data_IF_297852693972
#
_entry.id   IF_297852693972
#
_cell.length_a   1.000
_cell.length_b   1.000
_cell.length_c   1.000
_cell.angle_alpha   90.00
_cell.angle_beta   90.00
_cell.angle_gamma   90.00
#
_symmetry.space_group_name_H-M   'P 1'
#
loop_
_entity.id
_entity.type
_entity.pdbx_description
1 polymer ?
#
# COMPACT_ATOMS: atom_id res chain seq x y z
N UNK A 1 39.51 -6.95 19.57
CA UNK A 1 40.41 -5.91 18.36
C UNK A 1 39.01 -6.43 16.98
N UNK A 2 38.31 -5.50 16.48
CA UNK A 2 37.48 -5.63 15.44
C UNK A 2 38.22 -4.87 14.43
N UNK A 3 38.90 -5.71 13.13
CA UNK A 3 39.70 -5.50 12.32
C UNK A 3 38.94 -4.95 11.13
N UNK A 4 38.37 -3.91 11.04
CA UNK A 4 37.20 -3.59 10.03
C UNK A 4 38.68 -3.17 9.00
N UNK A 5 38.10 -4.49 7.65
CA UNK A 5 39.09 -4.07 6.60
C UNK A 5 38.42 -3.47 5.61
N UNK A 6 39.08 -1.81 5.64
CA UNK A 6 38.51 -0.82 4.49
C UNK A 6 38.62 -1.25 3.02
N UNK A 7 37.73 -1.98 2.69
CA UNK A 7 37.77 -2.24 0.89
C UNK A 7 36.69 -1.12 0.36
N UNK A 8 37.33 -0.59 -0.44
CA UNK A 8 36.59 0.27 -1.51
C UNK A 8 35.24 -0.38 -1.70
N UNK A 9 34.24 0.19 -1.95
CA UNK A 9 32.97 -0.25 -2.21
C UNK A 9 32.71 -0.13 -3.91
N UNK A 10 33.69 0.56 -4.32
CA UNK A 10 33.89 0.11 -5.96
C UNK A 10 34.45 -0.98 -6.36
N UNK A 11 35.53 -1.41 -5.35
CA UNK A 11 36.17 -2.74 -5.78
C UNK A 11 35.04 -3.83 -5.63
N UNK A 12 34.29 -3.70 -4.21
CA UNK A 12 33.19 -4.50 -4.11
C UNK A 12 32.82 -4.73 -4.99
N UNK A 13 31.83 -3.49 -5.71
CA UNK A 13 30.58 -3.92 -6.67
C UNK A 13 31.57 -4.86 -7.77
N UNK A 14 32.52 -4.19 -7.71
CA UNK A 14 33.31 -5.13 -9.22
C UNK A 14 33.78 -6.63 -8.88
N UNK A 15 34.02 -6.89 -8.21
CA UNK A 15 34.36 -8.32 -7.77
C UNK A 15 32.33 -8.97 -7.79
N UNK A 16 31.32 -7.97 -7.45
CA UNK A 16 30.02 -8.78 -7.29
C UNK A 16 29.76 -8.95 -8.82
N UNK A 17 29.98 -7.58 -9.61
CA UNK A 17 29.64 -8.14 -11.37
C UNK A 17 30.74 -9.09 -11.79
N UNK A 18 31.81 -9.18 -11.83
CA UNK A 18 32.69 -10.33 -12.67
C UNK A 18 31.86 -11.72 -12.34
N UNK A 19 32.02 -12.07 -10.48
CA UNK A 19 30.96 -12.82 -10.23
C UNK A 19 29.62 -13.27 -10.78
N UNK A 20 29.13 -12.76 -11.06
CA UNK A 20 27.74 -12.61 -12.22
C UNK A 20 28.03 -13.12 -13.02
N UNK A 21 28.62 -12.52 -14.33
CA UNK A 21 29.20 -12.58 -15.34
C UNK A 21 29.67 -14.11 -15.38
N UNK A 22 30.89 -14.55 -14.73
CA UNK A 22 31.07 -15.92 -14.45
C UNK A 22 30.22 -16.65 -14.34
N UNK A 23 29.04 -16.75 -13.16
CA UNK A 23 28.05 -17.44 -13.34
C UNK A 23 26.83 -17.69 -14.72
N UNK A 24 26.82 -16.69 -15.25
CA UNK A 24 26.06 -16.83 -16.43
C UNK A 24 26.55 -17.37 -17.67
N UNK A 25 27.73 -17.10 -17.47
CA UNK A 25 29.00 -17.98 -18.67
C UNK A 25 29.10 -19.92 -18.33
N UNK A 26 28.63 -20.04 -17.52
CA UNK A 26 28.69 -21.19 -17.08
C UNK A 26 30.60 -22.02 -16.36
N UNK A 27 30.94 -20.52 -16.22
CA UNK A 27 32.44 -20.68 -15.57
C UNK A 27 32.31 -21.14 -13.87
N UNK A 28 31.26 -20.61 -13.16
CA UNK A 28 31.03 -21.20 -12.15
C UNK A 28 29.94 -22.00 -12.18
N UNK A 29 30.32 -23.25 -11.49
CA UNK A 29 29.24 -24.55 -11.32
C UNK A 29 28.09 -24.17 -9.89
N UNK A 30 27.03 -24.65 -9.88
CA UNK A 30 26.17 -23.93 -8.79
C UNK A 30 26.46 -24.74 -7.53
N UNK A 31 27.60 -26.10 -7.38
CA UNK A 31 28.28 -26.47 -6.36
C UNK A 31 29.44 -25.51 -5.63
N UNK A 32 29.96 -24.80 -7.03
CA UNK A 32 31.28 -23.96 -6.66
C UNK A 32 30.88 -22.95 -5.45
N UNK A 33 29.15 -22.02 -6.11
CA UNK A 33 28.99 -20.85 -5.54
C UNK A 33 28.44 -21.26 -4.23
N UNK A 34 27.60 -23.07 -4.38
CA UNK A 34 27.46 -23.26 -2.93
C UNK A 34 28.67 -23.21 -1.64
N UNK A 35 30.01 -23.89 -2.04
CA UNK A 35 30.99 -23.41 -1.23
C UNK A 35 31.15 -22.67 -1.14
N UNK A 36 31.64 -21.45 -2.04
CA UNK A 36 32.32 -20.54 -1.69
C UNK A 36 31.32 -19.38 -0.71
N UNK A 37 30.27 -19.32 -0.88
CA UNK A 37 28.85 -18.67 0.10
C UNK A 37 28.60 -19.25 1.08
N UNK A 38 29.10 -20.71 1.55
CA UNK A 38 28.34 -21.53 3.04
C UNK A 38 27.34 -21.67 2.48
N UNK A 39 26.55 -21.35 2.07
CA UNK A 39 24.59 -21.60 1.83
C UNK A 39 24.58 -23.05 1.26
N UNK A 40 23.74 -23.76 2.34
CA UNK A 40 23.23 -24.54 1.47
C UNK A 40 22.20 -24.62 0.30
N UNK A 41 21.64 -25.62 0.02
CA UNK A 41 20.68 -25.70 -1.05
C UNK A 41 19.09 -25.15 -0.55
N UNK A 42 19.07 -25.60 0.87
CA UNK A 42 17.85 -25.15 1.34
C UNK A 42 17.66 -23.47 1.49
N UNK A 43 18.99 -22.71 2.09
CA UNK A 43 19.40 -21.19 2.59
C UNK A 43 18.65 -20.44 1.20
N UNK A 44 19.58 -21.05 -0.24
CA UNK A 44 19.59 -20.42 -1.31
C UNK A 44 18.09 -20.53 -1.79
N UNK A 45 17.42 -21.64 -1.59
CA UNK A 45 16.12 -21.72 -2.21
C UNK A 45 15.54 -20.99 -1.62
N UNK A 46 15.44 -20.69 -0.12
CA UNK A 46 14.85 -19.89 0.34
C UNK A 46 15.20 -18.19 0.34
N UNK A 47 16.21 -18.14 0.05
CA UNK A 47 16.43 -16.63 -0.63
C UNK A 47 15.84 -16.51 -2.18
N UNK A 48 15.67 -17.80 -2.93
CA UNK A 48 15.59 -17.85 -4.21
C UNK A 48 13.76 -17.25 -4.44
N UNK A 49 12.82 -18.49 -3.01
CA UNK A 49 12.07 -18.42 -3.26
C UNK A 49 11.20 -17.14 -2.76
N UNK A 50 11.84 -16.46 -1.84
CA UNK A 50 11.54 -15.44 -0.84
C UNK A 50 11.19 -14.16 -1.87
N UNK A 51 11.95 -14.15 -3.20
CA UNK A 51 11.92 -13.31 -3.88
C UNK A 51 10.69 -13.65 -5.44
N UNK A 52 10.36 -14.62 -5.22
CA UNK A 52 9.57 -14.99 -6.38
C UNK A 52 7.69 -15.46 -5.80
N UNK A 53 7.05 -15.15 -4.86
CA UNK A 53 5.82 -15.16 -4.01
C UNK A 53 5.56 -13.73 -3.57
N UNK A 54 6.36 -12.63 -3.83
CA UNK A 54 5.67 -11.24 -2.97
C UNK A 54 4.12 -11.28 -3.43
N UNK A 55 2.96 -11.12 -2.35
CA UNK A 55 1.81 -10.76 -3.01
C UNK A 55 1.48 -9.66 -3.12
N UNK A 56 2.40 -8.91 -2.84
CA UNK A 56 2.43 -7.72 -3.62
C UNK A 56 3.71 -6.69 -4.62
N UNK A 57 3.14 -6.22 -5.47
CA UNK A 57 3.97 -5.81 -6.16
C UNK A 57 4.59 -3.87 -6.05
N UNK A 58 4.91 -3.57 -5.70
CA UNK A 58 6.01 -1.99 -5.53
C UNK A 58 5.76 -1.28 -6.93
N UNK A 59 4.95 -0.51 -7.02
CA UNK A 59 4.13 0.68 -8.00
C UNK A 59 5.16 2.03 -7.76
N UNK A 60 5.08 2.65 -6.79
CA UNK A 60 5.60 4.03 -6.83
C UNK A 60 5.54 4.30 -5.38
N UNK A 61 5.56 5.76 -5.12
CA UNK A 61 5.27 6.30 -4.21
C UNK A 61 4.67 7.77 -4.20
N UNK A 62 4.07 8.28 -3.13
CA UNK A 62 3.36 9.52 -3.38
C UNK A 62 3.98 10.51 -2.34
N UNK A 63 3.88 11.57 -2.18
CA UNK A 63 3.85 12.95 -1.09
C UNK A 63 3.11 13.24 -0.52
N UNK A 64 2.67 13.24 0.73
CA UNK A 64 1.69 14.18 1.35
C UNK A 64 1.90 15.37 2.07
N UNK A 65 2.06 16.25 1.78
CA UNK A 65 2.19 17.70 2.27
C UNK A 65 1.77 17.83 3.93
N UNK A 66 2.84 18.50 4.67
CA UNK A 66 2.82 18.94 5.84
C UNK A 66 1.95 19.49 6.05
N UNK A 67 0.91 19.28 7.50
CA UNK A 67 -0.34 20.20 7.49
C UNK A 67 -0.15 20.65 9.10
N UNK A 68 -0.65 22.16 9.49
CA UNK A 68 -0.45 22.77 10.96
C UNK A 68 -2.02 22.76 11.62
N UNK A 69 -3.20 21.43 10.39
CA UNK A 69 -4.55 22.22 11.27
C UNK A 69 -4.93 20.69 11.37
N UNK A 70 -5.65 20.21 12.28
CA UNK A 70 -6.45 19.26 12.71
C UNK A 70 -7.37 18.72 11.49
N UNK A 71 -6.94 17.35 11.39
CA UNK A 71 -8.53 17.07 9.92
C UNK A 71 -9.29 16.47 10.91
N UNK A 72 -10.89 16.87 10.35
CA UNK A 72 -12.23 16.29 11.04
C UNK A 72 -12.50 15.65 9.91
N UNK A 73 -12.94 14.48 10.36
CA UNK A 73 -12.82 13.35 8.98
C UNK A 73 -14.76 13.91 8.21
N UNK A 74 -15.73 14.06 9.50
CA UNK A 74 -17.15 14.56 9.20
C UNK A 74 -17.04 15.72 8.70
N UNK A 75 -15.69 16.29 8.36
CA UNK A 75 -16.18 17.85 7.91
C UNK A 75 -15.60 17.77 6.26
N UNK A 76 -14.94 16.31 5.79
CA UNK A 76 -14.01 16.39 5.15
C UNK A 76 -14.87 15.74 4.28
N UNK A 77 -15.28 14.25 4.68
CA UNK A 77 -16.40 13.40 4.13
C UNK A 77 -17.71 13.22 3.87
N UNK A 78 -18.29 14.29 3.60
CA UNK A 78 -19.51 14.65 3.27
C UNK A 78 -19.75 13.92 2.01
N UNK A 79 -20.90 13.67 1.81
CA UNK A 79 -21.65 12.88 0.27
C UNK A 79 -22.09 14.33 -0.76
N UNK A 80 -21.66 14.36 -1.56
CA UNK A 80 -21.64 16.04 -2.22
C UNK A 80 -21.09 15.40 -3.43
N UNK A 81 -21.79 15.32 -4.72
CA UNK A 81 -22.00 15.17 -6.01
C UNK A 81 -21.84 16.31 -7.21
N UNK A 82 -22.27 17.75 -6.34
CA UNK A 82 -22.20 18.73 -7.30
C UNK A 82 -20.86 18.71 -8.01
N UNK A 83 -21.14 19.65 -8.84
CA UNK A 83 -20.20 20.18 -9.84
C UNK A 83 -19.02 21.21 -8.98
N UNK A 84 -19.45 21.65 -8.38
CA UNK A 84 -18.98 22.51 -7.20
C UNK A 84 -17.91 21.34 -5.83
N UNK A 85 -18.29 20.51 -6.06
CA UNK A 85 -17.67 19.63 -4.83
C UNK A 85 -16.27 19.29 -4.92
N UNK A 86 -15.42 19.37 -3.91
CA UNK A 86 -14.34 19.37 -4.00
C UNK A 86 -13.99 18.25 -3.93
N UNK A 87 -14.91 17.24 -3.22
CA UNK A 87 -13.75 15.79 -3.86
C UNK A 87 -15.84 14.87 -4.16
N UNK A 88 -15.98 14.69 -5.04
CA UNK A 88 -17.34 13.69 -5.35
C UNK A 88 -17.65 13.01 -4.78
N UNK A 89 -18.40 12.90 -3.74
CA UNK A 89 -18.36 11.74 -2.61
C UNK A 89 -19.91 11.21 -2.73
N UNK A 90 -19.66 9.99 -3.56
CA UNK A 90 -21.39 9.68 -3.84
C UNK A 90 -22.36 8.75 -2.61
N UNK A 91 -21.24 8.36 -2.04
CA UNK A 91 -21.45 7.27 -1.11
C UNK A 91 -20.37 6.81 -0.24
N UNK A 92 -21.11 6.62 1.27
CA UNK A 92 -20.62 5.78 2.65
C UNK A 92 -21.14 5.43 2.95
N UNK A 93 -20.65 3.79 3.32
CA UNK A 93 -21.04 2.67 3.93
C UNK A 93 -21.24 3.15 5.61
N UNK A 94 -22.13 2.56 5.95
CA UNK A 94 -22.74 2.71 7.26
C UNK A 94 -22.18 2.39 8.27
N UNK A 95 -21.38 1.06 7.99
CA UNK A 95 -19.57 1.00 8.92
C UNK A 95 -18.57 2.43 9.05
N UNK A 96 -19.17 2.79 7.62
CA UNK A 96 -17.91 4.15 7.89
C UNK A 96 -18.34 5.17 8.41
N UNK A 97 -19.55 5.75 8.27
CA UNK A 97 -20.39 6.63 8.96
C UNK A 97 -20.02 6.01 10.37
N UNK A 98 -20.45 4.96 11.33
CA UNK A 98 -20.50 4.26 12.53
C UNK A 98 -18.99 4.68 13.07
N UNK A 99 -17.95 3.92 12.51
CA UNK A 99 -16.58 3.66 12.81
C UNK A 99 -15.98 5.22 12.40
N UNK A 100 -16.34 6.12 11.40
CA UNK A 100 -15.51 7.42 11.68
C UNK A 100 -16.41 8.26 11.48
N UNK A 101 -17.23 8.39 11.12
CA UNK A 101 -17.80 9.78 11.41
C UNK A 101 -19.29 9.93 12.50
N UNK A 102 -19.07 8.72 13.75
CA UNK A 102 -20.12 8.67 14.82
C UNK A 102 -19.56 9.96 16.05
N UNK A 103 -20.60 10.66 15.85
CA UNK A 103 -20.51 11.88 17.27
C UNK A 103 -19.30 13.15 16.75
N UNK A 104 -18.36 13.15 17.17
CA UNK A 104 -17.65 14.21 16.60
C UNK A 104 -16.72 13.56 15.28
N UNK A 105 -16.68 12.58 14.75
CA UNK A 105 -16.05 12.39 13.77
C UNK A 105 -14.56 11.90 14.12
N UNK A 106 -13.45 11.34 14.04
CA UNK A 106 -12.54 11.19 13.72
C UNK A 106 -11.98 12.49 13.52
N UNK A 107 -10.64 12.54 14.62
CA UNK A 107 -10.08 13.88 14.39
C UNK A 107 -8.72 13.65 14.63
N UNK A 108 -7.94 14.09 13.58
CA UNK A 108 -6.13 13.45 13.14
C UNK A 108 -5.50 14.50 13.78
N UNK A 109 -4.70 14.89 14.33
CA UNK A 109 -4.02 15.44 14.75
C UNK A 109 -3.02 16.12 13.16
N UNK A 110 -2.49 17.44 13.51
CA UNK A 110 -1.60 17.94 12.68
C UNK A 110 -0.72 16.69 12.42
N UNK A 111 0.27 16.86 11.17
CA UNK A 111 1.11 16.20 10.61
C UNK A 111 2.32 16.80 9.63
N UNK A 112 3.34 16.00 9.90
CA UNK A 112 4.66 16.52 8.72
C UNK A 112 4.32 15.62 7.97
N UNK A 113 5.29 16.25 6.90
CA UNK A 113 4.98 15.54 5.47
C UNK A 113 4.96 13.62 5.60
N UNK A 114 4.80 13.28 4.41
CA UNK A 114 4.31 12.00 4.90
C UNK A 114 4.80 11.20 3.16
N UNK A 115 5.38 10.44 3.33
CA UNK A 115 5.68 9.55 2.32
C UNK A 115 4.97 8.31 2.02
N UNK A 116 3.96 8.21 1.01
CA UNK A 116 3.37 6.93 1.36
C UNK A 116 3.69 5.85 -0.05
N UNK A 117 4.13 4.83 0.12
CA UNK A 117 4.28 3.72 -0.89
C UNK A 117 3.55 3.14 -1.05
N UNK A 118 3.10 2.28 -2.66
CA UNK A 118 1.86 2.00 -3.02
C UNK A 118 2.13 0.77 -4.13
N UNK A 119 1.67 -0.78 -3.81
CA UNK A 119 1.43 -1.81 -4.14
C UNK A 119 0.25 -2.23 -4.70
N UNK A 120 0.69 -2.97 -6.25
CA UNK A 120 -0.15 -3.65 -6.98
C UNK A 120 -0.51 -4.74 -5.94
N UNK A 121 -1.26 -5.62 -5.86
CA UNK A 121 -1.78 -7.08 -5.28
C UNK A 121 -1.93 -8.11 -6.77
N UNK A 122 -0.87 -8.94 -6.65
CA UNK A 122 -0.83 -9.97 -8.23
C UNK A 122 -1.67 -10.84 -8.05
N UNK A 123 -2.06 -11.30 -6.67
CA UNK A 123 -3.08 -12.65 -6.59
C UNK A 123 -4.35 -12.39 -5.39
N UNK A 124 -5.59 -12.62 -5.64
CA UNK A 124 -6.55 -12.38 -4.17
C UNK A 124 -5.79 -13.39 -3.08
N UNK A 125 -6.37 -11.88 -2.16
CA UNK A 125 -6.08 -12.40 -0.72
C UNK A 125 -6.61 -11.62 0.16
N UNK A 126 -6.32 -11.78 1.53
CA UNK A 126 -7.30 -11.75 3.08
C UNK A 126 -6.05 -10.64 3.44
N UNK A 127 -6.76 -9.41 4.20
CA UNK A 127 -6.37 -8.38 4.77
C UNK A 127 -4.76 -8.68 5.76
N UNK A 128 -5.24 -9.60 6.70
CA UNK A 128 -3.79 -10.38 7.35
C UNK A 128 -2.93 -11.05 6.82
N UNK A 129 -3.04 -11.46 5.49
CA UNK A 129 -1.93 -11.96 4.28
C UNK A 129 -1.26 -10.49 4.21
N UNK A 130 -1.89 -9.51 3.09
CA UNK A 130 -1.56 -8.11 3.29
C UNK A 130 -0.78 -7.73 3.60
N UNK A 131 -1.37 -7.45 5.46
CA UNK A 131 -0.74 -6.83 6.66
C UNK A 131 0.23 -7.18 6.83
N UNK A 132 0.17 -8.94 6.80
CA UNK A 132 1.56 -9.62 7.07
C UNK A 132 3.08 -9.22 6.12
N UNK A 133 2.68 -8.73 4.68
CA UNK A 133 3.58 -8.63 4.23
C UNK A 133 4.22 -7.13 3.80
N UNK A 134 2.86 -6.35 4.31
CA UNK A 134 3.72 -4.93 4.39
C UNK A 134 4.57 -4.56 5.84
N UNK A 135 4.94 -5.92 6.71
CA UNK A 135 5.30 -5.96 7.93
C UNK A 135 4.40 -5.86 9.05
N UNK A 136 3.30 -5.94 9.52
CA UNK A 136 2.64 -5.99 10.41
C UNK A 136 1.38 -4.61 10.58
N UNK A 137 0.60 -4.39 11.13
CA UNK A 137 -0.25 -3.49 11.34
C UNK A 137 0.28 -2.12 11.15
N UNK A 138 1.51 -1.71 12.06
CA UNK A 138 1.96 -0.50 12.20
C UNK A 138 2.21 0.19 11.00
N UNK A 139 3.12 -0.67 10.00
CA UNK A 139 3.53 -0.40 8.69
C UNK A 139 2.00 -0.29 7.96
N UNK A 140 1.29 -1.11 7.97
CA UNK A 140 0.24 -0.87 7.02
C UNK A 140 -0.73 0.06 7.00
N UNK A 141 -0.82 0.64 8.63
CA UNK A 141 -1.72 1.77 8.99
C UNK A 141 -1.17 2.91 7.96
N UNK A 142 -2.49 3.55 7.65
CA UNK A 142 -2.62 4.92 7.39
C UNK A 142 -3.32 5.98 7.94
N UNK A 143 -3.78 7.30 7.56
CA UNK A 143 -4.28 8.29 8.25
C UNK A 143 -5.72 8.20 7.59
N UNK A 144 -6.55 8.29 8.06
CA UNK A 144 -7.64 8.93 7.01
C UNK A 144 -7.63 10.70 6.33
N UNK A 145 -6.81 11.40 6.80
CA UNK A 145 -6.41 12.16 6.10
C UNK A 145 -5.78 11.91 4.77
N UNK A 146 -5.18 10.85 4.69
CA UNK A 146 -3.85 10.83 3.83
C UNK A 146 -5.28 10.16 2.44
N UNK A 147 -5.70 8.97 2.98
CA UNK A 147 -6.98 9.07 2.43
C UNK A 147 -7.44 10.20 1.72
N UNK A 148 -8.40 10.73 2.43
CA UNK A 148 -8.79 12.19 1.47
C UNK A 148 -7.95 13.17 0.88
N UNK A 149 -6.67 13.46 1.30
CA UNK A 149 -5.79 13.92 0.55
C UNK A 149 -5.67 13.71 -0.74
N UNK A 150 -5.58 12.17 -0.90
CA UNK A 150 -5.50 11.61 -2.34
C UNK A 150 -6.46 11.39 -3.50
N UNK A 151 -7.92 11.24 -2.17
CA UNK A 151 -9.17 11.51 -3.21
C UNK A 151 -9.59 13.37 -3.47
N UNK A 152 -9.31 14.07 -3.14
CA UNK A 152 -9.08 15.36 -3.26
C UNK A 152 -8.42 15.92 -4.57
N UNK A 153 -7.22 15.29 -4.25
CA UNK A 153 -6.21 14.92 -5.92
C UNK A 153 -7.28 14.68 -7.25
N UNK A 154 -7.63 13.74 -6.61
CA UNK A 154 -8.46 13.03 -8.00
C UNK A 154 -10.30 13.02 -7.51
N UNK A 155 -10.45 14.65 -7.24
CA UNK A 155 -12.09 14.86 -6.73
C UNK A 155 -13.03 14.37 -7.83
N UNK A 156 -12.75 14.72 -8.70
CA UNK A 156 -13.62 14.65 -9.93
C UNK A 156 -13.56 12.79 -10.92
N UNK A 157 -12.49 12.16 -10.28
CA UNK A 157 -12.40 11.31 -10.80
C UNK A 157 -11.68 10.94 -12.11
N UNK A 158 -10.39 12.59 -12.18
CA UNK A 158 -9.22 12.62 -13.26
C UNK A 158 -8.22 11.49 -12.56
N UNK A 159 -7.73 11.20 -13.83
CA UNK A 159 -6.26 10.15 -13.24
C UNK A 159 -5.75 10.33 -12.44
N UNK A 160 -4.80 9.32 -11.83
CA UNK A 160 -3.46 10.09 -10.88
C UNK A 160 -3.26 8.89 -10.18
N UNK A 161 -2.99 8.42 -8.70
CA UNK A 161 -2.28 7.44 -7.51
C UNK A 161 -3.78 6.39 -7.62
N UNK A 162 -5.16 6.96 -7.49
CA UNK A 162 -6.14 6.29 -6.99
C UNK A 162 -6.67 5.68 -8.18
N UNK A 163 -7.15 4.48 -8.45
CA UNK A 163 -7.82 3.86 -9.34
C UNK A 163 -9.19 4.75 -9.20
N UNK A 164 -9.53 4.79 -10.48
CA UNK A 164 -10.82 5.62 -10.94
C UNK A 164 -11.61 4.53 -11.91
N UNK A 165 -10.87 3.34 -12.21
CA UNK A 165 -12.01 2.29 -13.05
C UNK A 165 -12.86 1.38 -12.57
N UNK A 166 -13.81 1.97 -11.21
CA UNK A 166 -14.62 1.07 -10.35
C UNK A 166 -13.74 -0.08 -9.25
N UNK A 167 -12.11 -0.06 -9.56
CA UNK A 167 -11.59 -0.85 -8.60
C UNK A 167 -11.23 -0.49 -7.51
N UNK A 168 -11.12 -1.23 -6.38
CA UNK A 168 -10.56 -0.95 -4.87
C UNK A 168 -9.13 -0.15 -5.12
N UNK A 169 -9.20 0.84 -4.24
CA UNK A 169 -7.82 1.50 -3.34
C UNK A 169 -8.26 0.88 -1.81
N UNK A 170 -7.50 0.43 -1.37
CA UNK A 170 -7.20 -0.21 0.42
C UNK A 170 -6.44 0.80 0.89
N UNK A 171 -6.88 1.35 1.54
CA UNK A 171 -5.81 1.39 3.40
C UNK A 171 -6.61 1.02 4.49
N UNK A 172 -5.85 0.99 5.20
CA UNK A 172 -5.59 0.45 6.93
C UNK A 172 -5.67 1.51 7.60
N UNK A 173 -6.94 1.85 8.23
CA UNK A 173 -7.33 2.94 9.07
C UNK A 173 -7.49 2.81 10.29
N UNK A 174 -6.96 3.23 11.50
CA UNK A 174 -7.82 3.02 12.67
C UNK A 174 -8.63 3.62 13.23
N UNK A 175 -9.75 3.59 13.68
CA UNK A 175 -11.43 4.06 14.19
C UNK A 175 -11.14 4.85 15.09
N UNK A 176 -12.37 5.59 15.33
CA UNK A 176 -12.66 5.83 16.52
C UNK A 176 -12.40 5.38 17.94
N UNK A 177 -12.69 3.92 17.92
CA UNK A 177 -11.86 3.33 19.12
C UNK A 177 -10.78 2.49 19.19
N UNK A 178 -9.80 3.18 18.09
CA UNK A 178 -8.63 2.81 17.67
C UNK A 178 -8.18 1.01 17.09
N UNK A 179 -9.30 0.82 16.68
CA UNK A 179 -9.61 -0.67 15.87
C UNK A 179 -9.10 -0.73 14.44
N UNK A 180 -7.79 -1.12 14.00
CA UNK A 180 -7.53 -0.87 12.38
C UNK A 180 -9.21 -1.53 11.79
N UNK A 181 -8.89 -1.00 11.02
CA UNK A 181 -10.16 -1.23 9.86
C UNK A 181 -9.76 -1.20 8.23
N UNK A 182 -9.60 -1.90 7.61
CA UNK A 182 -10.20 -1.75 6.15
C UNK A 182 -10.91 -0.66 5.26
N UNK A 183 -10.78 0.29 5.14
CA UNK A 183 -11.07 1.17 4.09
C UNK A 183 -11.15 1.32 2.60
N UNK A 184 -11.90 1.01 2.09
CA UNK A 184 -11.88 1.09 0.52
C UNK A 184 -12.69 2.05 0.01
N UNK A 185 -11.89 2.55 -0.61
CA UNK A 185 -12.07 3.79 -1.55
C UNK A 185 -12.38 3.15 -3.33
N UNK A 186 -13.28 3.55 -4.18
CA UNK A 186 -13.78 3.30 -5.43
C UNK A 186 -14.31 4.21 -6.11
N UNK A 187 -14.24 4.63 -7.61
CA UNK A 187 -14.83 5.47 -8.42
C UNK A 187 -15.72 4.97 -9.17
N UNK A 188 -17.21 5.26 -8.75
CA UNK A 188 -18.12 4.54 -9.69
C UNK A 188 -19.29 5.58 -9.56
N UNK A 189 -20.15 5.50 -10.80
CA UNK A 189 -21.28 6.46 -10.99
C UNK A 189 -20.80 7.60 -10.65
N UNK A 190 -19.68 8.35 -11.50
CA UNK A 190 -19.14 9.88 -11.25
C UNK A 190 -19.23 10.17 -10.15
N UNK A 191 -18.49 9.37 -9.00
CA UNK A 191 -18.08 9.80 -7.03
C UNK A 191 -17.35 8.54 -7.21
N UNK A 192 -16.91 8.78 -5.75
CA UNK A 192 -16.63 7.88 -4.87
C UNK A 192 -17.31 7.48 -4.25
N UNK A 193 -17.28 6.01 -3.88
CA UNK A 193 -17.78 5.55 -2.70
C UNK A 193 -16.70 5.01 -1.93
N UNK A 194 -16.87 5.24 -0.46
CA UNK A 194 -16.12 4.67 0.48
C UNK A 194 -17.37 3.88 1.27
N UNK A 195 -16.02 2.65 2.16
CA UNK A 195 -16.63 1.17 2.73
C UNK A 195 -15.87 1.06 3.44
N UNK A 196 -16.13 0.80 4.70
CA UNK A 196 -15.64 0.12 6.09
C UNK A 196 -15.68 -1.04 6.52
N UNK A 197 -14.75 -2.01 6.60
CA UNK A 197 -14.45 -3.40 6.83
C UNK A 197 -13.50 -3.70 7.80
N UNK A 198 -14.06 -4.77 8.55
CA UNK A 198 -13.06 -5.36 9.76
C UNK A 198 -12.17 -5.99 9.04
N UNK A 199 -11.09 -5.96 10.02
CA UNK A 199 -9.67 -6.80 8.98
C UNK A 199 -9.66 -8.34 9.27
N UNK A 200 -10.79 -8.72 10.16
CA UNK A 200 -10.95 -10.10 10.31
C UNK A 200 -12.25 -10.57 9.35
N UNK A 201 -12.56 -9.58 8.22
CA UNK A 201 -13.92 -9.82 7.59
C UNK A 201 -13.38 -11.04 6.62
N UNK A 202 -14.29 -12.61 6.19
CA UNK A 202 -14.07 -13.39 5.36
C UNK A 202 -14.05 -13.21 4.42
N UNK A 203 -13.88 -12.03 3.71
CA UNK A 203 -14.08 -11.55 2.32
C UNK A 203 -12.87 -11.64 1.93
N UNK A 204 -11.76 -12.18 0.90
CA UNK A 204 -10.93 -11.87 0.54
C UNK A 204 -11.37 -10.91 -1.04
N UNK A 205 -10.02 -10.22 -0.83
CA UNK A 205 -9.81 -8.54 -2.19
C UNK A 205 -9.29 -9.93 -3.34
N UNK A 206 -9.60 -9.78 -4.50
CA UNK A 206 -9.23 -10.13 -6.00
C UNK A 206 -8.38 -9.30 -6.51
N UNK A 207 -7.60 -9.81 -6.95
CA UNK A 207 -6.58 -9.32 -8.01
C UNK A 207 -7.47 -8.78 -9.67
N UNK A 208 -6.06 -7.97 -10.17
CA UNK A 208 -6.64 -6.76 -11.04
C UNK A 208 -5.93 -6.88 -12.46
N UNK A 209 -7.01 -7.22 -13.46
CA UNK A 209 -6.59 -7.72 -14.52
C UNK A 209 -5.29 -6.96 -15.16
N UNK A 210 -4.03 -7.57 -16.19
CA UNK A 210 -3.25 -6.53 -17.10
C UNK A 210 -4.01 -6.19 -18.65
N UNK A 211 -4.39 -5.12 -18.33
CA UNK A 211 -4.86 -4.76 -19.44
C UNK A 211 -6.27 -4.54 -20.39
N UNK A 212 -7.37 -3.97 -20.37
CA UNK A 212 -8.46 -3.70 -21.02
C UNK A 212 -9.99 -4.34 -20.80
N UNK A 213 -10.78 -3.49 -20.36
CA UNK A 213 -12.34 -3.41 -20.97
C UNK A 213 -13.13 -4.92 -20.64
N UNK A 214 -14.00 -4.65 -20.15
CA UNK A 214 -16.07 -5.05 -20.54
C UNK A 214 -16.49 -3.91 -19.30
N UNK A 215 -17.71 -3.90 -19.70
CA UNK A 215 -19.18 -3.36 -19.54
C UNK A 215 -20.06 -4.25 -18.35
N UNK A 216 -21.01 -3.84 -17.40
CA UNK A 216 -21.89 -4.47 -16.84
C UNK A 216 -22.25 -5.68 -16.00
N UNK A 217 -22.35 -5.89 -15.05
CA UNK A 217 -24.08 -5.49 -14.22
C UNK A 217 -24.01 -6.27 -13.14
N UNK A 218 -25.34 -6.43 -12.52
CA UNK A 218 -25.71 -5.79 -11.17
C UNK A 218 -25.78 -7.19 -10.08
N UNK A 219 -26.07 -6.69 -8.55
CA UNK A 219 -26.93 -6.99 -7.26
C UNK A 219 -26.78 -8.42 -7.64
N UNK A 220 -25.51 -9.15 -6.76
CA UNK A 220 -26.06 -10.46 -6.04
C UNK A 220 -24.57 -10.92 -5.92
N UNK A 221 -23.68 -11.32 -4.63
CA UNK A 221 -22.83 -12.18 -4.70
C UNK A 221 -20.94 -11.05 -5.37
N UNK A 222 -20.99 -9.91 -4.72
CA UNK A 222 -19.69 -8.95 -5.11
C UNK A 222 -18.59 -10.30 -5.22
N UNK A 223 -17.86 -11.18 -6.01
CA UNK A 223 -16.90 -11.62 -6.63
C UNK A 223 -15.94 -10.04 -6.56
N UNK A 224 -15.43 -9.83 -6.24
CA UNK A 224 -14.35 -8.46 -6.01
C UNK A 224 -13.23 -8.48 -6.93
N UNK A 225 -13.53 -8.43 -8.38
CA UNK A 225 -12.33 -8.12 -9.38
C UNK A 225 -11.66 -6.79 -9.22
N UNK A 226 -10.39 -6.58 -8.81
CA UNK A 226 -9.61 -5.56 -8.41
C UNK A 226 -8.38 -5.85 -8.67
N UNK A 227 -8.07 -4.43 -9.07
CA UNK A 227 -6.37 -3.69 -9.35
C UNK A 227 -6.47 -3.17 -8.13
N UNK A 228 -5.73 -3.46 -7.55
CA UNK A 228 -5.63 -3.12 -5.83
C UNK A 228 -4.35 -2.43 -5.41
N UNK A 229 -4.74 -1.18 -5.25
CA UNK A 229 -3.65 -0.13 -4.48
C UNK A 229 -3.54 0.06 -3.00
N UNK A 230 -2.48 -0.67 -2.62
CA UNK A 230 -2.30 -0.96 -1.08
C UNK A 230 -1.20 0.64 -0.33
N UNK A 231 -1.04 0.71 0.14
CA UNK A 231 -0.03 1.98 1.02
C UNK A 231 0.72 1.38 1.99
N UNK A 232 1.56 2.27 2.35
CA UNK A 232 2.46 1.84 3.13
C UNK A 232 3.30 2.77 3.43
N UNK A 233 3.34 3.39 5.22
CA UNK A 233 4.33 4.65 6.02
C UNK A 233 5.47 4.48 6.04
N UNK A 234 6.12 4.87 5.32
CA UNK A 234 8.00 4.79 6.07
C UNK A 234 7.95 6.30 6.93
N UNK A 235 7.73 6.53 8.01
CA UNK A 235 8.49 7.30 8.99
C UNK A 235 9.96 7.76 9.17
N UNK A 236 10.47 8.59 8.16
CA UNK A 236 11.51 8.90 8.16
C UNK A 236 11.77 9.69 9.34
N UNK A 237 12.43 9.17 10.34
CA UNK A 237 12.56 9.69 11.81
C UNK A 237 14.30 10.20 11.39
N UNK A 238 14.11 11.57 10.94
CA UNK A 238 15.30 12.38 11.23
C UNK A 238 15.99 12.59 12.37
N UNK A 239 16.69 11.66 12.98
CA UNK A 239 17.77 11.65 13.98
C UNK A 239 18.44 13.07 14.13
N UNK A 240 17.66 14.15 14.48
CA UNK A 240 18.40 15.15 15.07
C UNK A 240 19.30 14.21 16.54
N UNK A 241 20.90 14.24 15.60
CA UNK A 241 21.57 14.15 16.80
C UNK A 241 22.12 15.61 16.93
N UNK A 242 21.69 16.49 18.00
CA UNK A 242 22.69 17.77 18.27
C UNK A 242 24.33 17.16 18.56
N UNK A 243 24.69 18.47 18.34
CA UNK A 243 26.24 18.45 18.65
C UNK A 243 26.56 19.62 19.46
#
# INVERSE_FOLDING_TARGET
MNMIIGADAAKLAGLQIDLLQKVRQGHVTLGQLEWFTGLSKEERNNLFLSSRSSLLEFVSTVVVPANTCKFVAREGLVCDVSVAAAVKIRYLSENFIEWFLGGRGKIEAPMTEQVLRYAKLRKPSFDGAIIAELGGEAKAETALREMFFLMKKQGHGQPGVLLNNAYANIFYVRDIAGALRTVRAYWYGGGWSVHAYSVGSPNRWDDGPPGVLSQFCPWLLCHCSGELILWQLDTLTLGLHDV
#
